data_IF_293523517702
#
_entry.id   IF_293523517702
#
_cell.length_a   1.000
_cell.length_b   1.000
_cell.length_c   1.000
_cell.angle_alpha   90.00
_cell.angle_beta   90.00
_cell.angle_gamma   90.00
#
_symmetry.space_group_name_H-M   'P 1'
#
loop_
_entity.id
_entity.type
_entity.pdbx_description
1 polymer ?
#
# COMPACT_ATOMS: atom_id res chain seq x y z
N UNK A 1 14.88 -31.76 -16.68
CA UNK A 1 15.60 -31.60 -15.43
C UNK A 1 14.26 -31.38 -14.30
N UNK A 2 14.36 -32.20 -13.56
CA UNK A 2 13.55 -31.64 -11.97
C UNK A 2 13.26 -30.21 -11.88
N UNK A 3 12.41 -29.27 -12.11
CA UNK A 3 12.70 -28.21 -11.69
C UNK A 3 11.98 -28.42 -9.86
N UNK A 4 13.41 -27.76 -9.50
CA UNK A 4 13.57 -27.76 -7.98
C UNK A 4 12.34 -26.78 -7.37
N UNK A 5 11.83 -27.20 -6.58
CA UNK A 5 10.64 -26.82 -5.83
C UNK A 5 10.93 -25.78 -4.88
N UNK A 6 10.71 -24.57 -4.83
CA UNK A 6 11.33 -23.73 -3.77
C UNK A 6 10.17 -24.01 -2.53
N UNK A 7 10.91 -23.76 -1.51
CA UNK A 7 9.99 -23.64 -0.29
C UNK A 7 9.14 -22.60 -0.27
N UNK A 8 9.55 -21.37 -0.59
CA UNK A 8 8.69 -20.14 -0.23
C UNK A 8 8.70 -19.35 -1.50
N UNK A 9 7.81 -18.89 -2.47
CA UNK A 9 7.97 -18.10 -3.24
C UNK A 9 7.23 -16.96 -3.14
N UNK A 10 7.95 -15.66 -2.60
CA UNK A 10 7.46 -14.29 -2.04
C UNK A 10 7.21 -13.53 -3.50
N UNK A 11 5.93 -12.86 -3.63
CA UNK A 11 5.40 -11.67 -4.47
C UNK A 11 5.78 -10.64 -4.33
N UNK A 12 6.45 -9.44 -4.89
CA UNK A 12 6.56 -8.28 -4.60
C UNK A 12 7.67 -8.36 -3.24
N UNK A 13 8.53 -7.09 -3.50
CA UNK A 13 9.87 -6.96 -2.45
C UNK A 13 9.56 -5.59 -1.44
N UNK A 14 8.00 -5.26 -1.19
CA UNK A 14 8.00 -4.29 -0.42
C UNK A 14 8.75 -4.83 0.71
N UNK A 15 8.18 -3.53 2.14
CA UNK A 15 8.51 -3.59 3.70
C UNK A 15 7.96 -5.09 4.17
N UNK A 16 6.79 -5.43 3.84
CA UNK A 16 6.29 -7.02 4.48
C UNK A 16 6.83 -8.18 3.85
N UNK A 17 7.18 -8.06 2.71
CA UNK A 17 7.74 -9.02 2.18
C UNK A 17 9.31 -9.39 2.40
N UNK A 18 9.94 -8.10 2.60
CA UNK A 18 11.33 -8.27 3.11
C UNK A 18 11.53 -8.64 4.52
N UNK A 19 10.44 -8.38 5.04
CA UNK A 19 10.37 -9.01 6.58
C UNK A 19 10.53 -10.22 6.32
N UNK A 20 9.14 -10.72 5.98
CA UNK A 20 8.59 -12.25 5.58
C UNK A 20 10.14 -13.15 5.59
N UNK A 21 11.21 -12.40 4.32
CA UNK A 21 11.90 -13.35 4.07
C UNK A 21 13.01 -13.28 4.72
N UNK A 22 13.59 -12.13 5.67
CA UNK A 22 14.54 -11.97 7.05
C UNK A 22 14.07 -13.32 8.17
N UNK A 23 12.51 -13.03 8.46
CA UNK A 23 12.64 -14.35 9.29
C UNK A 23 12.35 -15.73 8.41
N UNK A 24 12.23 -16.06 7.40
CA UNK A 24 12.01 -17.45 6.72
C UNK A 24 13.38 -17.82 6.44
N UNK A 25 14.81 -17.49 6.18
CA UNK A 25 15.78 -17.71 5.75
C UNK A 25 16.41 -17.35 6.99
N UNK A 26 16.15 -16.46 8.10
CA UNK A 26 17.03 -17.28 9.21
C UNK A 26 16.91 -18.68 9.63
N UNK A 27 15.58 -19.12 9.38
CA UNK A 27 15.09 -20.80 9.68
C UNK A 27 15.50 -21.61 8.89
N UNK A 28 16.27 -21.62 7.75
CA UNK A 28 17.06 -22.17 6.33
C UNK A 28 15.67 -23.15 5.89
N UNK A 29 14.80 -21.66 5.85
CA UNK A 29 13.81 -21.76 4.71
C UNK A 29 14.19 -20.94 3.17
N UNK A 30 14.15 -21.86 2.27
CA UNK A 30 14.81 -21.38 0.93
C UNK A 30 13.37 -20.76 0.45
N UNK A 31 14.04 -19.03 0.37
CA UNK A 31 12.78 -18.24 -0.13
C UNK A 31 12.95 -17.11 -1.21
N UNK A 32 12.78 -16.97 -2.25
CA UNK A 32 12.87 -16.20 -3.47
C UNK A 32 11.88 -15.36 -3.18
N UNK A 33 12.08 -14.05 -3.79
CA UNK A 33 11.35 -13.00 -4.09
C UNK A 33 11.21 -12.18 -5.62
N UNK A 34 10.06 -12.44 -6.03
CA UNK A 34 9.62 -11.73 -7.13
C UNK A 34 9.21 -9.95 -7.26
N UNK A 35 9.99 -9.19 -7.73
CA UNK A 35 9.58 -8.02 -8.02
C UNK A 35 9.51 -7.12 -9.15
N UNK A 36 8.84 -6.49 -9.99
CA UNK A 36 8.31 -6.36 -10.81
C UNK A 36 9.10 -5.22 -10.93
N UNK A 37 9.45 -4.12 -10.08
CA UNK A 37 9.52 -2.81 -10.45
C UNK A 37 10.97 -2.54 -9.68
N UNK A 38 11.20 -2.42 -8.55
CA UNK A 38 11.74 -1.58 -7.30
C UNK A 38 11.68 -2.45 -5.90
N UNK A 39 12.62 -2.52 -5.53
CA UNK A 39 12.59 -3.25 -4.02
C UNK A 39 11.84 -2.08 -3.10
N UNK A 40 11.41 -2.03 -1.91
CA UNK A 40 10.78 -1.74 -1.34
C UNK A 40 9.69 -0.75 -1.39
N UNK A 41 9.08 -1.25 -2.69
CA UNK A 41 7.62 -0.64 -3.15
C UNK A 41 7.37 0.83 -2.94
N UNK A 42 6.06 1.17 -2.17
CA UNK A 42 5.66 2.21 -1.77
C UNK A 42 6.65 3.00 -0.90
N UNK A 43 7.37 2.56 -0.19
CA UNK A 43 8.02 3.13 1.35
C UNK A 43 9.38 3.39 0.37
N UNK A 44 9.95 3.03 -0.49
CA UNK A 44 10.86 3.43 -1.61
C UNK A 44 10.97 4.84 -2.23
N UNK A 45 9.76 5.06 -2.83
CA UNK A 45 9.34 6.47 -3.15
C UNK A 45 8.38 7.47 -1.95
N UNK A 46 8.57 7.24 -0.76
CA UNK A 46 8.42 8.11 0.27
C UNK A 46 9.55 9.02 0.51
N UNK A 47 9.44 10.36 0.78
CA UNK A 47 10.94 11.26 0.94
C UNK A 47 11.12 10.92 2.17
N UNK A 48 10.41 11.01 3.00
CA UNK A 48 10.83 11.01 4.73
C UNK A 48 9.79 10.07 5.36
N UNK A 49 10.18 9.34 5.85
CA UNK A 49 9.71 7.97 6.93
C UNK A 49 9.84 8.62 8.61
N UNK A 50 8.76 9.70 9.11
CA UNK A 50 9.26 9.81 10.66
C UNK A 50 8.90 8.62 11.61
N UNK A 51 7.45 7.66 10.93
CA UNK A 51 6.48 7.16 11.69
C UNK A 51 7.04 5.68 12.06
N UNK A 52 8.55 5.17 11.43
CA UNK A 52 9.00 4.02 11.42
C UNK A 52 9.77 4.08 12.79
N UNK A 53 9.43 3.00 13.80
CA UNK A 53 10.15 3.03 14.96
C UNK A 53 11.81 2.45 15.05
N UNK A 54 12.90 3.47 15.61
CA UNK A 54 14.03 3.17 15.35
C UNK A 54 14.90 4.02 14.71
N UNK A 55 14.20 5.44 14.25
CA UNK A 55 14.73 6.20 13.76
C UNK A 55 13.75 7.12 14.26
N UNK A 56 14.08 8.10 15.34
CA UNK A 56 14.34 9.18 16.39
C UNK A 56 14.17 10.34 15.75
N UNK A 57 15.32 10.91 13.66
CA UNK A 57 15.41 11.88 13.50
C UNK A 57 14.23 11.61 11.81
N UNK A 58 13.56 10.53 11.84
CA UNK A 58 13.02 10.23 10.78
C UNK A 58 14.54 9.37 9.67
N UNK A 59 13.90 8.68 8.58
CA UNK A 59 14.41 8.29 7.49
C UNK A 59 14.39 8.47 6.33
N UNK A 60 14.98 8.85 5.12
CA UNK A 60 14.49 8.30 3.51
C UNK A 60 13.92 7.08 3.09
N UNK A 61 12.54 7.11 3.00
CA UNK A 61 11.73 6.20 2.48
C UNK A 61 13.13 5.13 1.53
N UNK A 62 13.91 5.80 0.76
CA UNK A 62 14.59 4.69 -0.12
C UNK A 62 15.74 3.98 0.64
N UNK A 63 16.59 4.66 1.71
CA UNK A 63 17.17 4.20 2.90
C UNK A 63 16.73 2.89 3.84
N UNK A 64 15.64 3.35 3.88
CA UNK A 64 14.97 2.52 5.26
C UNK A 64 14.63 1.17 4.06
N UNK A 65 14.17 1.23 2.90
CA UNK A 65 13.71 -0.15 1.88
C UNK A 65 15.48 -0.64 1.67
N UNK A 66 16.55 0.04 1.50
CA UNK A 66 17.77 -0.55 1.08
C UNK A 66 18.69 -1.00 2.30
N UNK A 67 17.80 -0.67 3.79
CA UNK A 67 18.38 -1.50 4.99
C UNK A 67 17.82 -2.59 4.87
N UNK A 68 16.31 -2.73 4.65
CA UNK A 68 14.97 -3.94 4.77
C UNK A 68 15.91 -5.18 3.57
N UNK A 69 16.09 -4.86 2.72
CA UNK A 69 16.76 -5.41 1.52
C UNK A 69 18.05 -6.11 1.94
N UNK A 70 19.36 -5.38 2.31
CA UNK A 70 20.55 -5.91 2.65
C UNK A 70 20.45 -6.61 4.06
N UNK A 71 19.35 -6.49 4.36
CA UNK A 71 18.76 -7.31 5.81
C UNK A 71 18.27 -8.95 5.46
N UNK A 72 17.63 -8.48 4.09
CA UNK A 72 17.09 -9.80 3.86
C UNK A 72 17.99 -11.02 3.01
N UNK A 73 18.61 -10.12 2.15
CA UNK A 73 20.11 -10.83 1.55
C UNK A 73 21.36 -11.04 2.84
N UNK A 74 21.19 -10.35 3.63
CA UNK A 74 22.21 -10.90 4.85
C UNK A 74 22.47 -12.54 4.98
N UNK A 75 20.49 -12.70 4.79
CA UNK A 75 20.18 -14.06 5.51
C UNK A 75 19.70 -15.68 4.53
N UNK A 76 20.22 -14.63 3.70
CA UNK A 76 20.13 -15.61 1.92
C UNK A 76 19.07 -15.40 1.35
N UNK A 77 17.98 -14.19 1.41
CA UNK A 77 16.62 -14.35 0.54
C UNK A 77 17.76 -13.47 -0.67
N UNK A 78 16.83 -14.23 -1.44
CA UNK A 78 17.08 -13.73 -2.88
C UNK A 78 15.65 -13.68 -3.59
N UNK A 79 16.87 -12.25 -4.11
CA UNK A 79 15.58 -11.30 -5.03
C UNK A 79 15.68 -11.11 -6.12
N UNK A 80 14.69 -11.37 -7.10
CA UNK A 80 14.99 -11.80 -8.61
C UNK A 80 13.71 -10.82 -9.41
N UNK A 81 14.26 -9.84 -10.19
CA UNK A 81 13.17 -9.34 -11.14
C UNK A 81 12.46 -10.23 -12.01
N UNK A 82 10.85 -9.76 -11.73
CA UNK A 82 10.00 -10.64 -13.13
C UNK A 82 8.62 -10.42 -12.34
N UNK A 83 7.98 -9.66 -13.38
CA UNK A 83 6.56 -10.03 -13.16
C UNK A 83 5.49 -10.97 -13.42
N UNK A 84 4.78 -11.27 -12.29
CA UNK A 84 4.27 -12.07 -11.18
C UNK A 84 2.32 -11.91 -12.24
N UNK A 85 2.36 -12.98 -13.48
CA UNK A 85 0.97 -12.66 -13.88
C UNK A 85 0.12 -14.01 -13.20
N UNK A 86 0.03 -14.90 -13.00
CA UNK A 86 -0.45 -16.06 -12.04
C UNK A 86 -0.33 -16.58 -11.33
N UNK A 87 -0.87 -17.21 -10.34
CA UNK A 87 -0.71 -18.37 -9.68
C UNK A 87 -1.92 -19.27 -9.48
N UNK A 88 -1.26 -20.57 -9.82
CA UNK A 88 -2.46 -21.95 -9.76
C UNK A 88 -1.97 -23.06 -8.78
N UNK A 89 -3.28 -23.42 -8.10
CA UNK A 89 -2.44 -24.35 -6.66
C UNK A 89 -2.07 -25.92 -7.68
N UNK A 90 -1.67 -26.85 -7.82
CA UNK A 90 -1.44 -28.29 -8.01
C UNK A 90 -1.67 -29.14 -6.80
N UNK A 91 -1.45 -30.65 -7.15
CA UNK A 91 -1.75 -31.24 -5.84
C UNK A 91 -0.86 -31.41 -4.83
N UNK A 92 0.15 -30.71 -4.87
CA UNK A 92 1.52 -30.81 -3.92
C UNK A 92 2.26 -29.39 -4.27
N UNK A 93 2.13 -28.95 -4.96
CA UNK A 93 2.75 -27.31 -4.74
C UNK A 93 1.73 -26.41 -5.49
N UNK A 94 2.12 -25.27 -5.18
CA UNK A 94 2.17 -23.98 -6.29
C UNK A 94 2.77 -23.51 -7.63
N UNK A 95 2.02 -22.96 -7.96
CA UNK A 95 2.87 -22.92 -8.94
C UNK A 95 2.67 -21.18 -10.12
N UNK A 96 3.61 -20.87 -9.82
CA UNK A 96 3.70 -18.89 -10.17
C UNK A 96 4.35 -18.87 -11.64
N UNK A 97 3.64 -18.35 -11.99
CA UNK A 97 3.96 -17.93 -13.82
C UNK A 97 4.66 -16.41 -13.52
N UNK A 98 5.82 -16.45 -13.63
CA UNK A 98 7.18 -15.34 -13.86
C UNK A 98 7.40 -14.45 -14.95
N UNK A 99 7.13 -13.92 -15.72
CA UNK A 99 7.66 -13.40 -17.16
C UNK A 99 7.33 -14.82 -18.17
N UNK A 100 5.62 -15.21 -18.07
CA UNK A 100 5.91 -16.07 -18.72
C UNK A 100 6.11 -17.68 -18.36
N UNK A 101 7.01 -17.98 -17.67
CA UNK A 101 7.44 -19.13 -17.31
C UNK A 101 7.26 -19.67 -15.92
N UNK A 102 7.10 -21.18 -15.84
CA UNK A 102 6.35 -21.53 -14.35
C UNK A 102 7.76 -21.67 -13.37
N UNK A 103 7.40 -21.15 -12.07
CA UNK A 103 8.55 -21.47 -11.29
C UNK A 103 7.21 -22.48 -10.20
N UNK A 104 8.09 -22.72 -9.62
CA UNK A 104 7.23 -23.93 -8.31
C UNK A 104 7.94 -23.71 -7.09
N UNK A 105 6.87 -23.62 -5.84
CA UNK A 105 6.89 -23.70 -4.97
C UNK A 105 5.81 -24.38 -3.92
N UNK A 106 6.22 -24.93 -2.32
CA UNK A 106 5.55 -25.47 -1.57
C UNK A 106 4.51 -24.62 -0.32
N UNK A 107 5.08 -22.82 -0.70
CA UNK A 107 3.86 -21.75 -0.56
C UNK A 107 4.17 -20.53 -0.99
N UNK A 108 3.13 -20.19 -1.30
CA UNK A 108 3.32 -18.37 -1.76
C UNK A 108 3.14 -17.24 -0.73
N UNK A 109 3.43 -16.16 -0.57
CA UNK A 109 3.33 -15.06 0.26
C UNK A 109 2.98 -14.02 -0.71
N UNK A 110 1.92 -13.85 -0.86
CA UNK A 110 1.51 -12.08 -1.65
C UNK A 110 1.83 -11.45 -0.96
N UNK A 111 2.55 -10.46 -0.62
CA UNK A 111 3.02 -8.83 -0.41
C UNK A 111 3.34 -7.69 -1.62
N UNK A 112 2.70 -7.72 -2.50
CA UNK A 112 2.70 -7.03 -3.55
C UNK A 112 1.84 -5.49 -3.55
N UNK A 113 1.34 -5.27 -2.14
CA UNK A 113 0.87 -3.89 -1.81
C UNK A 113 -0.55 -4.01 -2.50
N UNK A 114 -0.37 -2.59 -2.59
CA UNK A 114 -1.63 -1.73 -3.26
C UNK A 114 -1.29 0.03 -3.91
N UNK A 115 -1.95 0.18 -5.20
CA UNK A 115 -1.26 1.71 -5.04
C UNK A 115 -2.27 2.60 -4.96
N UNK A 116 -2.35 3.80 -4.94
CA UNK A 116 -2.73 5.11 -4.48
C UNK A 116 -3.67 4.95 -5.78
N UNK A 117 -4.85 5.47 -6.19
CA UNK A 117 -5.24 5.66 -7.73
C UNK A 117 -5.32 7.20 -7.72
N UNK A 118 -4.98 7.54 -8.73
CA UNK A 118 -5.03 8.64 -9.18
C UNK A 118 -5.68 9.52 -10.16
N UNK A 119 -5.67 10.99 -9.58
CA UNK A 119 -6.73 11.66 -10.03
C UNK A 119 -6.12 12.08 -11.48
N UNK A 120 -5.10 11.94 -12.00
CA UNK A 120 -4.69 12.42 -13.51
C UNK A 120 -4.72 13.86 -13.77
N UNK A 121 -4.41 14.68 -12.59
CA UNK A 121 -4.20 16.01 -12.79
C UNK A 121 -2.69 16.43 -13.16
N UNK A 122 -2.79 17.22 -14.71
CA UNK A 122 -1.25 17.64 -14.29
C UNK A 122 -0.74 18.31 -13.13
N UNK A 123 0.44 18.33 -12.90
CA UNK A 123 1.19 18.39 -11.87
C UNK A 123 1.38 16.95 -10.33
N UNK A 124 0.18 16.37 -10.73
CA UNK A 124 -0.10 15.96 -9.52
C UNK A 124 1.23 14.28 -9.45
N UNK A 125 1.66 14.32 -10.49
CA UNK A 125 2.81 13.30 -10.46
C UNK A 125 3.86 14.05 -10.55
N UNK A 126 4.56 14.64 -10.23
CA UNK A 126 5.44 15.86 -10.50
C UNK A 126 5.86 15.87 -9.36
N UNK A 127 4.43 16.60 -8.51
CA UNK A 127 4.88 17.37 -7.00
C UNK A 127 4.63 15.98 -6.29
N UNK A 128 4.42 14.80 -6.45
CA UNK A 128 4.40 13.73 -5.80
C UNK A 128 5.41 14.12 -4.09
N UNK A 129 5.28 13.79 -2.96
CA UNK A 129 6.12 14.21 -2.05
C UNK A 129 6.40 15.99 -1.77
N UNK A 130 6.76 16.55 -2.72
CA UNK A 130 6.86 18.21 -2.69
C UNK A 130 5.51 18.73 -2.87
N UNK A 131 4.32 18.34 -1.77
CA UNK A 131 3.18 18.79 -2.20
C UNK A 131 1.68 18.34 -2.30
N UNK A 132 2.04 17.23 -3.44
CA UNK A 132 0.75 15.93 -3.15
C UNK A 132 1.29 14.72 -2.53
N UNK A 133 0.07 14.48 -1.66
CA UNK A 133 0.41 13.42 -0.82
C UNK A 133 -1.12 12.49 -1.12
N UNK A 134 -0.73 11.13 -0.36
CA UNK A 134 -1.43 10.43 -0.33
C UNK A 134 -1.77 9.62 0.87
N UNK A 135 -1.38 9.96 1.48
CA UNK A 135 -1.07 9.38 3.42
C UNK A 135 -1.69 10.73 4.51
N UNK A 136 -2.19 10.61 5.19
CA UNK A 136 -2.76 12.27 5.96
C UNK A 136 -1.91 11.66 7.33
N UNK A 137 -1.75 10.65 7.30
CA UNK A 137 -1.27 9.94 9.02
C UNK A 137 0.14 10.07 8.53
N UNK A 138 0.79 10.43 7.13
CA UNK A 138 2.17 9.80 7.31
C UNK A 138 3.07 11.76 6.68
N UNK A 139 2.14 12.51 6.09
CA UNK A 139 2.41 13.64 6.00
C UNK A 139 1.70 15.02 6.35
N UNK A 140 0.63 15.06 7.05
CA UNK A 140 -0.32 15.76 7.69
C UNK A 140 0.38 16.58 9.08
N UNK A 141 1.56 16.39 9.42
CA UNK A 141 1.88 16.70 11.00
C UNK A 141 2.86 18.12 10.15
N UNK A 142 3.13 17.78 8.84
CA UNK A 142 3.91 18.81 8.35
C UNK A 142 3.64 19.84 7.64
N UNK A 143 1.84 20.17 7.92
CA UNK A 143 0.99 21.02 7.36
C UNK A 143 0.39 21.84 8.32
N UNK A 144 1.27 22.15 9.56
CA UNK A 144 0.66 22.52 10.66
C UNK A 144 0.68 24.33 10.63
N UNK A 145 -0.57 24.70 10.69
CA UNK A 145 -1.29 25.87 10.34
C UNK A 145 -1.16 26.44 9.35
N UNK A 146 -0.93 25.38 7.86
CA UNK A 146 -0.88 25.88 6.56
C UNK A 146 -2.57 25.24 5.75
N UNK A 147 -2.85 25.79 4.77
CA UNK A 147 -3.75 25.50 3.90
C UNK A 147 -3.87 24.54 3.27
N UNK A 148 -5.08 23.72 2.99
CA UNK A 148 -4.20 22.51 2.23
C UNK A 148 -5.68 22.24 1.65
N UNK A 149 -5.44 21.54 0.33
CA UNK A 149 -6.55 20.74 -0.25
C UNK A 149 -6.83 20.06 -0.06
N UNK A 150 -8.16 18.41 -0.48
CA UNK A 150 -8.60 17.82 -0.11
C UNK A 150 -9.03 17.16 -1.16
N UNK A 151 -8.94 16.19 -1.82
CA UNK A 151 -9.39 15.48 -3.55
C UNK A 151 -9.98 14.34 -3.02
N UNK A 152 -11.52 14.29 -2.88
CA UNK A 152 -12.17 13.05 -2.82
C UNK A 152 -13.53 13.15 -2.08
N UNK A 153 -14.70 12.43 -2.20
CA UNK A 153 -15.67 12.26 -1.64
C UNK A 153 -15.98 10.68 -0.98
N UNK A 154 -15.60 9.59 -0.54
CA UNK A 154 -15.57 8.61 -0.18
C UNK A 154 -15.26 8.55 1.56
N UNK A 155 -15.41 7.38 2.34
CA UNK A 155 -15.18 7.30 3.53
C UNK A 155 -13.83 7.80 4.06
N UNK A 156 -13.05 7.38 2.89
CA UNK A 156 -11.17 7.35 3.43
C UNK A 156 -11.06 9.11 3.28
N UNK A 157 -11.86 9.86 2.32
CA UNK A 157 -11.47 11.07 1.83
C UNK A 157 -11.71 12.08 3.55
N UNK A 158 -13.30 11.88 3.71
CA UNK A 158 -14.04 12.68 4.85
C UNK A 158 -13.21 11.77 6.11
N UNK A 159 -12.76 11.06 6.55
CA UNK A 159 -12.06 11.07 7.98
C UNK A 159 -10.45 11.46 7.34
N UNK A 160 -9.50 10.63 6.51
CA UNK A 160 -8.63 11.78 6.11
C UNK A 160 -8.81 13.28 6.52
N UNK A 161 -10.00 14.17 5.93
CA UNK A 161 -10.21 15.45 6.10
C UNK A 161 -10.01 15.75 7.57
N UNK A 162 -11.12 14.95 8.46
CA UNK A 162 -11.46 15.09 9.68
C UNK A 162 -9.94 15.21 10.64
N UNK A 163 -9.08 14.14 10.36
CA UNK A 163 -7.82 13.76 10.62
C UNK A 163 -7.06 14.67 10.45
N UNK A 164 -6.74 15.14 9.25
CA UNK A 164 -5.91 16.84 9.13
C UNK A 164 -5.94 18.06 9.64
N UNK A 165 -7.53 18.15 10.32
CA UNK A 165 -8.17 19.23 10.94
C UNK A 165 -7.52 19.55 12.14
N UNK A 166 -6.81 18.92 12.89
CA UNK A 166 -6.05 18.36 13.39
C UNK A 166 -4.46 19.66 13.77
N UNK A 167 -4.27 19.64 12.09
CA UNK A 167 -2.70 20.10 11.62
C UNK A 167 -3.21 21.63 10.86
N UNK A 168 -4.23 21.49 9.92
CA UNK A 168 -4.40 22.20 8.72
C UNK A 168 -4.92 23.90 9.17
N UNK A 169 -4.94 24.31 9.45
CA UNK A 169 -5.43 26.09 9.62
C UNK A 169 -7.00 26.35 8.61
N UNK A 170 -6.67 25.59 7.57
CA UNK A 170 -8.34 25.67 6.65
C UNK A 170 -7.71 24.44 5.64
N UNK A 171 -8.79 23.64 5.74
CA UNK A 171 -8.95 22.38 4.17
C UNK A 171 -10.34 22.95 3.42
N UNK A 172 -10.32 22.83 2.04
CA UNK A 172 -10.82 23.30 0.86
C UNK A 172 -11.15 21.71 0.35
N UNK A 173 -12.19 20.91 0.77
CA UNK A 173 -12.72 19.66 0.49
C UNK A 173 -13.33 19.11 -1.25
N UNK A 174 -12.13 19.09 -2.01
CA UNK A 174 -13.08 18.88 -3.58
C UNK A 174 -13.42 17.62 -3.30
N UNK A 175 -14.87 17.43 -4.07
CA UNK A 175 -15.97 16.81 -4.68
C UNK A 175 -16.12 16.74 -5.61
N UNK A 176 -15.66 15.99 -6.74
CA UNK A 176 -16.28 16.11 -8.39
C UNK A 176 -17.76 15.56 -8.52
N UNK A 177 -18.60 15.20 -7.33
CA UNK A 177 -20.07 15.34 -7.81
C UNK A 177 -20.28 15.29 -6.31
N UNK A 178 -21.31 14.51 -6.13
CA UNK A 178 -21.44 14.42 -4.52
C UNK A 178 -20.69 13.28 -3.20
N UNK A 179 -20.76 13.84 -1.99
CA UNK A 179 -20.14 13.10 -0.97
C UNK A 179 -20.61 11.52 -1.04
N UNK A 180 -20.34 10.03 -0.75
CA UNK A 180 -20.29 8.95 -0.69
C UNK A 180 -19.99 8.61 0.34
N UNK A 181 -19.56 9.27 1.39
CA UNK A 181 -19.54 8.42 2.06
C UNK A 181 -20.23 8.13 3.74
N UNK A 182 -20.41 7.69 4.37
CA UNK A 182 -21.43 7.20 5.45
C UNK A 182 -22.20 8.61 6.17
N UNK A 183 -22.90 8.46 6.56
CA UNK A 183 -23.84 9.86 7.04
C UNK A 183 -23.20 10.42 8.52
N UNK A 184 -22.59 9.20 9.57
CA UNK A 184 -21.54 9.10 10.82
C UNK A 184 -20.45 9.83 10.43
N UNK A 185 -19.85 9.98 9.05
CA UNK A 185 -18.71 10.74 8.63
C UNK A 185 -19.78 12.16 8.05
N UNK A 186 -20.45 11.89 7.44
CA UNK A 186 -20.44 13.35 7.40
C UNK A 186 -21.17 14.74 8.17
N UNK A 187 -21.48 13.71 9.48
CA UNK A 187 -22.14 14.43 10.24
C UNK A 187 -20.79 14.72 11.28
N UNK A 188 -20.03 13.83 11.34
CA UNK A 188 -18.72 14.34 11.84
C UNK A 188 -17.96 15.45 10.74
N UNK A 189 -17.81 15.32 9.95
CA UNK A 189 -17.72 16.22 8.99
C UNK A 189 -18.00 17.85 9.42
N UNK A 190 -19.35 17.97 9.14
CA UNK A 190 -20.09 19.05 9.06
C UNK A 190 -19.87 19.95 10.58
N UNK A 191 -19.32 19.44 11.88
CA UNK A 191 -19.04 20.04 12.75
C UNK A 191 -17.64 21.48 12.23
N UNK A 192 -16.39 20.28 11.65
CA UNK A 192 -15.44 21.41 11.47
C UNK A 192 -16.08 22.35 9.93
N UNK A 193 -17.15 21.70 8.94
CA UNK A 193 -17.23 23.18 8.41
C UNK A 193 -18.11 23.97 9.11
N UNK A 194 -18.91 24.11 10.84
CA UNK A 194 -19.91 24.79 11.28
C UNK A 194 -18.75 25.77 11.86
N UNK A 195 -17.36 24.79 12.18
CA UNK A 195 -16.11 25.78 12.91
C UNK A 195 -15.29 26.34 11.53
N UNK A 196 -15.57 26.85 10.71
CA UNK A 196 -15.14 27.39 9.25
C UNK A 196 -13.82 26.56 9.27
N UNK A 197 -12.97 25.26 9.41
CA UNK A 197 -12.43 24.96 9.46
C UNK A 197 -12.01 23.99 8.05
N UNK A 198 -13.31 23.45 7.58
CA UNK A 198 -13.20 22.89 6.17
C UNK A 198 -14.50 23.66 5.41
N UNK A 199 -14.12 23.80 4.11
CA UNK A 199 -15.00 24.09 2.84
C UNK A 199 -15.17 22.72 2.00
N UNK A 200 -16.29 22.65 1.62
CA UNK A 200 -17.00 21.64 0.84
C UNK A 200 -17.23 22.30 -0.26
N UNK A 201 -16.17 21.91 -1.66
CA UNK A 201 -16.73 22.27 -3.17
C UNK A 201 -17.08 21.26 -3.81
N UNK A 202 -18.31 20.78 -3.87
CA UNK A 202 -19.50 20.14 -4.92
C UNK A 202 -19.29 20.12 -6.57
N UNK A 203 -19.14 18.90 -7.13
CA UNK A 203 -19.20 19.45 -8.64
C UNK A 203 -17.72 19.56 -8.86
N UNK A 204 -17.08 20.02 -8.31
CA UNK A 204 -15.56 20.48 -8.73
C UNK A 204 -14.49 19.38 -8.73
N UNK A 205 -13.87 19.59 -10.66
CA UNK A 205 -12.83 18.37 -10.79
C UNK A 205 -11.80 19.43 -10.74
N UNK A 206 -10.31 18.68 -10.34
CA UNK A 206 -9.03 19.05 -10.11
C UNK A 206 -8.49 19.12 -11.47
N UNK A 207 -7.91 20.51 -12.21
CA UNK A 207 -7.75 20.68 -13.48
C UNK A 207 -6.45 20.70 -13.41
N UNK A 208 -5.41 21.08 -12.48
CA UNK A 208 -3.88 21.10 -12.70
C UNK A 208 -3.77 21.85 -10.69
N UNK A 209 -2.26 21.39 -10.48
CA UNK A 209 -1.83 21.54 -9.40
C UNK A 209 -0.67 22.57 -10.09
N UNK A 210 -0.82 23.72 -9.19
CA UNK A 210 0.38 24.44 -9.91
C UNK A 210 1.40 25.06 -8.82
N UNK A 211 2.94 24.96 -8.97
CA UNK A 211 3.50 25.31 -7.96
C UNK A 211 4.49 26.77 -8.15
N UNK A 212 5.13 26.92 -6.89
CA UNK A 212 5.63 28.37 -7.45
C UNK A 212 7.42 27.49 -7.10
N UNK A 213 8.26 27.93 -7.28
CA UNK A 213 9.67 27.33 -6.35
C UNK A 213 9.94 25.86 -6.27
N UNK A 214 9.12 25.16 -7.19
CA UNK A 214 8.88 23.86 -7.01
C UNK A 214 8.14 23.05 -5.89
N UNK A 215 7.33 23.84 -5.07
CA UNK A 215 6.57 23.34 -4.07
C UNK A 215 4.67 24.04 -4.85
N UNK A 216 3.82 22.98 -4.31
CA UNK A 216 2.46 23.39 -4.41
C UNK A 216 2.23 24.58 -4.03
N UNK A 217 1.70 25.42 -4.91
CA UNK A 217 1.14 26.78 -4.05
C UNK A 217 -0.41 26.73 -4.59
N UNK A 218 -0.83 26.18 -5.47
CA UNK A 218 -2.47 26.46 -5.43
C UNK A 218 -3.07 25.27 -6.44
N UNK A 219 -4.28 24.90 -6.76
CA UNK A 219 -4.58 24.18 -7.63
C UNK A 219 -5.91 24.86 -8.63
N UNK A 220 -5.88 24.81 -9.70
CA UNK A 220 -6.99 25.27 -10.97
C UNK A 220 -7.97 24.51 -10.63
N UNK A 221 -9.08 24.73 -10.70
CA UNK A 221 -10.23 23.81 -10.49
C UNK A 221 -11.53 24.02 -11.61
N UNK A 222 -12.11 23.65 -11.59
CA UNK A 222 -13.74 23.99 -11.78
C UNK A 222 -14.67 23.33 -11.33
N UNK A 223 -15.61 24.42 -11.12
CA UNK A 223 -16.76 24.39 -9.94
C UNK A 223 -18.27 24.79 -10.77
N UNK A 224 -19.07 23.63 -10.44
CA UNK A 224 -20.58 23.58 -11.38
C UNK A 224 -20.11 24.86 -12.98
N UNK A 225 -19.11 23.83 -13.46
CA UNK A 225 -18.73 24.64 -15.11
C UNK A 225 -17.74 25.87 -14.81
N UNK A 226 -17.65 26.82 -13.68
CA UNK A 226 -16.66 27.80 -13.47
C UNK A 226 -15.57 27.49 -12.86
N UNK A 227 -14.64 28.13 -14.08
CA UNK A 227 -12.53 27.72 -13.81
C UNK A 227 -12.67 28.59 -12.58
N UNK A 228 -12.07 28.01 -11.55
CA UNK A 228 -11.14 29.15 -10.47
C UNK A 228 -9.69 28.06 -10.10
N UNK A 229 -8.94 29.59 -9.01
CA UNK A 229 -7.88 28.88 -8.38
C UNK A 229 -7.99 28.78 -7.24
N UNK A 230 -7.62 27.96 -6.42
CA UNK A 230 -7.37 27.73 -4.93
C UNK A 230 -6.42 27.95 -4.56
N UNK A 231 -5.81 28.79 -3.74
CA UNK A 231 -4.41 28.85 -2.84
C UNK A 231 -4.32 27.86 -1.83
N UNK A 232 -3.21 27.01 -2.26
CA UNK A 232 -3.06 25.69 -1.29
C UNK A 232 -1.55 25.72 -0.79
N UNK A 233 -0.70 25.18 0.66
CA UNK A 233 0.38 24.90 1.19
C UNK A 233 0.56 23.19 0.33
N UNK A 234 -0.86 22.26 0.43
CA UNK A 234 -0.29 21.00 -0.08
C UNK A 234 -1.77 20.45 -0.34
N UNK A 235 -1.37 19.19 -1.28
CA UNK A 235 -2.46 18.58 -1.86
C UNK A 235 -2.61 17.10 -1.34
N UNK A 236 -4.13 16.89 -0.71
CA UNK A 236 -4.11 15.02 -0.72
C UNK A 236 -5.05 14.45 -1.29
N UNK A 237 -4.82 13.56 -1.78
CA UNK A 237 -5.57 12.83 -2.84
C UNK A 237 -6.09 11.64 -2.16
N UNK A 238 -7.46 11.39 -1.84
CA UNK A 238 -7.96 9.94 -1.54
C UNK A 238 -9.43 9.95 -2.28
N UNK A 239 -9.10 9.51 -3.36
CA UNK A 239 -9.61 8.71 -4.33
C UNK A 239 -9.93 7.19 -4.44
N UNK A 240 -9.45 6.28 -3.52
CA UNK A 240 -9.28 4.77 -3.82
C UNK A 240 -7.67 4.70 -3.86
N UNK A 241 -8.08 3.27 -3.44
CA UNK A 241 -6.90 2.13 -3.24
C UNK A 241 -6.99 1.54 -4.57
N UNK A 242 -5.82 1.17 -5.30
CA UNK A 242 -5.72 -0.09 -6.38
C UNK A 242 -4.95 -1.45 -5.99
N UNK A 243 -5.56 -2.31 -5.45
CA UNK A 243 -4.88 -3.32 -5.04
C UNK A 243 -3.82 -4.10 -5.88
N UNK A 244 -2.61 -4.54 -6.04
CA UNK A 244 -2.34 -5.28 -7.01
C UNK A 244 -2.34 -6.96 -6.78
N UNK A 245 -3.85 -7.09 -7.22
CA UNK A 245 -4.21 -8.47 -7.29
C UNK A 245 -4.72 -8.96 -8.63
N UNK A 246 -4.74 -8.11 -9.72
CA UNK A 246 -4.95 -7.94 -10.49
C UNK A 246 -4.37 -9.77 -11.10
N UNK A 247 -3.74 -10.60 -11.12
CA UNK A 247 -2.90 -11.75 -11.87
C UNK A 247 -3.51 -12.81 -10.65
N UNK A 248 -4.06 -12.30 -9.44
CA UNK A 248 -5.30 -13.47 -8.87
C UNK A 248 -6.22 -13.80 -9.23
N UNK A 249 -6.70 -13.59 -10.80
CA UNK A 249 -7.84 -14.59 -11.15
C UNK A 249 -7.89 -15.86 -11.64
N UNK A 250 -8.67 -16.62 -11.87
CA UNK A 250 -8.36 -18.15 -11.43
C UNK A 250 -7.99 -18.32 -10.26
N UNK A 251 -6.94 -17.86 -9.63
CA UNK A 251 -6.72 -18.58 -8.75
C UNK A 251 -7.41 -19.42 -7.53
N UNK A 252 -8.20 -19.05 -7.20
CA UNK A 252 -9.54 -19.76 -5.76
C UNK A 252 -9.22 -18.78 -4.56
N UNK A 253 -8.54 -17.74 -4.75
CA UNK A 253 -8.11 -16.45 -3.81
C UNK A 253 -8.99 -15.79 -3.86
N UNK A 254 -9.76 -15.57 -2.43
CA UNK A 254 -11.10 -14.42 -1.89
C UNK A 254 -10.23 -13.05 -2.08
N UNK A 255 -11.47 -12.34 -2.78
CA UNK A 255 -11.07 -10.73 -2.77
C UNK A 255 -12.46 -10.05 -2.17
N UNK A 256 -12.31 -9.24 -1.13
CA UNK A 256 -13.23 -8.26 -0.70
C UNK A 256 -13.93 -7.30 -1.49
N UNK A 257 -14.91 -6.40 -1.48
CA UNK A 257 -15.45 -5.48 -2.54
C UNK A 257 -14.36 -4.41 -3.25
N UNK A 258 -13.32 -4.42 -2.30
CA UNK A 258 -12.34 -3.35 -2.63
C UNK A 258 -11.42 -3.95 -4.15
N UNK A 259 -11.33 -5.39 -3.72
CA UNK A 259 -10.44 -5.82 -4.75
C UNK A 259 -8.97 -6.30 -3.56
N UNK A 260 -8.93 -6.30 -2.54
CA UNK A 260 -8.16 -6.86 -1.29
C UNK A 260 -8.15 -8.39 -1.03
N UNK A 261 -7.32 -8.78 -0.52
CA UNK A 261 -7.30 -10.55 -0.42
C UNK A 261 -7.62 -10.55 1.36
N UNK A 262 -8.93 -11.69 0.87
CA UNK A 262 -9.10 -12.39 2.47
C UNK A 262 -8.31 -12.83 2.95
N UNK A 263 -8.21 -12.84 4.61
CA UNK A 263 -7.08 -13.49 5.43
C UNK A 263 -7.89 -13.97 6.74
N UNK A 264 -7.50 -15.42 7.14
CA UNK A 264 -7.88 -15.56 8.46
C UNK A 264 -6.41 -15.12 9.44
N UNK A 265 -6.76 -15.18 10.57
CA UNK A 265 -6.20 -14.60 12.08
C UNK A 265 -4.38 -15.23 11.44
N UNK A 266 -4.33 -16.02 10.78
CA UNK A 266 -2.67 -16.88 10.59
C UNK A 266 -1.80 -16.06 9.12
N UNK A 267 -3.10 -15.61 8.41
CA UNK A 267 -2.51 -14.34 7.57
C UNK A 267 -2.58 -15.31 6.03
N UNK A 268 -3.44 -16.73 6.54
CA UNK A 268 -3.59 -17.72 5.23
C UNK A 268 -4.90 -16.99 4.76
N UNK A 269 -4.98 -17.03 3.10
CA UNK A 269 -6.23 -16.89 2.06
C UNK A 269 -7.00 -18.27 2.52
N UNK A 270 -8.27 -17.99 1.81
CA UNK A 270 -8.97 -19.42 1.44
C UNK A 270 -8.20 -20.49 0.35
N UNK A 271 -7.07 -20.22 0.04
CA UNK A 271 -6.48 -21.36 -0.48
C UNK A 271 -5.42 -21.57 0.38
N UNK A 272 -5.24 -23.28 0.57
CA UNK A 272 -4.13 -23.80 1.76
C UNK A 272 -2.48 -23.47 1.12
N UNK A 273 -2.11 -22.54 1.78
CA UNK A 273 -0.62 -22.81 1.84
C UNK A 273 -0.53 -21.49 0.65
N UNK A 274 -1.02 -20.38 0.49
CA UNK A 274 -1.24 -19.21 -0.34
C UNK A 274 -1.70 -18.25 0.91
N UNK A 275 -0.57 -17.47 1.20
CA UNK A 275 -0.49 -16.42 2.66
C UNK A 275 -0.79 -14.75 2.05
N UNK A 276 -1.42 -13.84 2.85
CA UNK A 276 -0.82 -12.64 2.14
C UNK A 276 -0.52 -11.90 3.32
N UNK A 277 -0.06 -10.73 3.29
CA UNK A 277 0.45 -9.51 4.03
C UNK A 277 1.10 -8.64 3.85
N UNK A 278 0.59 -7.14 4.33
CA UNK A 278 1.45 -5.76 4.13
C UNK A 278 -0.41 -5.27 3.49
N UNK A 279 -0.44 -4.34 2.61
CA UNK A 279 -1.24 -3.69 2.50
C UNK A 279 -2.17 -3.99 0.81
N UNK A 280 -1.99 -5.24 -0.14
CA UNK A 280 -2.19 -6.32 -0.10
C UNK A 280 -3.77 -6.62 0.38
N UNK A 281 -3.93 -7.02 1.59
CA UNK A 281 -4.63 -7.47 2.29
C UNK A 281 -6.03 -7.07 2.93
N UNK A 282 -6.92 -7.34 3.30
CA UNK A 282 -7.87 -6.70 4.12
C UNK A 282 -7.72 -6.44 4.82
N UNK A 283 -8.10 -5.10 5.61
CA UNK A 283 -8.18 -4.43 7.12
C UNK A 283 -6.46 -4.51 7.14
N UNK A 284 -5.62 -4.33 6.93
CA UNK A 284 -4.69 -3.90 6.53
C UNK A 284 -4.62 -2.22 7.19
N UNK A 285 -3.11 -2.13 7.83
CA UNK A 285 -3.56 -0.50 8.69
C UNK A 285 -2.82 -0.05 7.66
N UNK A 286 -1.91 -0.50 6.86
CA UNK A 286 -1.68 0.41 5.28
C UNK A 286 -0.58 1.22 6.12
N UNK A 287 0.20 0.90 6.94
CA UNK A 287 1.50 1.29 7.11
C UNK A 287 2.79 0.51 7.53
N UNK A 288 3.83 1.06 7.30
CA UNK A 288 5.43 0.34 6.50
C UNK A 288 5.63 -0.40 8.13
N UNK A 289 5.15 0.13 9.24
CA UNK A 289 5.76 -0.63 10.67
C UNK A 289 4.24 -1.94 10.71
N UNK A 290 3.74 -1.31 10.67
CA UNK A 290 2.29 -2.80 10.34
C UNK A 290 2.49 -3.77 9.45
N UNK A 291 3.21 -3.33 7.92
CA UNK A 291 3.49 -4.08 6.73
C UNK A 291 4.36 -4.94 7.24
N UNK A 292 5.40 -4.53 8.18
CA UNK A 292 6.80 -5.34 8.62
C UNK A 292 5.73 -6.41 9.42
N UNK A 293 5.24 -5.88 10.31
CA UNK A 293 4.84 -6.94 11.99
C UNK A 293 3.98 -8.00 11.17
N UNK A 294 3.28 -8.09 10.00
CA UNK A 294 2.17 -8.80 9.42
C UNK A 294 3.31 -9.55 8.42
N UNK A 295 4.31 -9.04 7.45
CA UNK A 295 5.78 -10.01 7.21
C UNK A 295 5.74 -11.00 8.16
N UNK A 296 6.29 -10.59 9.36
CA UNK A 296 7.22 -11.51 10.29
C UNK A 296 5.98 -12.67 10.78
N UNK A 297 4.63 -11.99 11.67
CA UNK A 297 3.81 -13.32 11.48
C UNK A 297 3.04 -13.74 10.45
N UNK A 298 3.17 -13.51 8.96
CA UNK A 298 3.06 -14.65 8.08
C UNK A 298 4.29 -15.64 8.15
N UNK A 299 5.28 -14.99 8.18
CA UNK A 299 6.68 -15.91 8.06
C UNK A 299 6.26 -17.35 9.25
N UNK A 300 6.28 -17.24 10.14
CA UNK A 300 5.89 -17.71 11.23
C UNK A 300 4.91 -18.31 11.20
N UNK A 301 3.80 -18.42 10.37
CA UNK A 301 2.14 -19.22 9.87
C UNK A 301 2.98 -20.12 8.75
N UNK A 302 3.44 -19.48 7.59
CA UNK A 302 4.32 -20.20 6.70
C UNK A 302 5.48 -21.54 7.28
N UNK A 303 5.99 -21.15 8.38
CA UNK A 303 7.24 -22.14 9.10
C UNK A 303 5.97 -23.50 9.67
N UNK A 304 4.95 -23.24 10.47
CA UNK A 304 4.28 -24.14 10.88
C UNK A 304 3.32 -24.56 9.69
N UNK A 305 3.05 -23.92 8.30
CA UNK A 305 1.82 -24.46 7.17
C UNK A 305 3.27 -25.99 6.69
N UNK A 306 4.79 -25.15 6.97
CA UNK A 306 5.80 -25.81 6.04
C UNK A 306 6.21 -27.76 6.65
N UNK A 307 6.18 -27.45 8.24
CA UNK A 307 6.33 -28.32 9.77
C UNK A 307 5.79 -29.44 8.99
N UNK A 308 3.97 -29.06 9.09
CA UNK A 308 2.88 -29.87 8.50
C UNK A 308 3.01 -30.50 7.30
N UNK A 309 3.08 -29.60 6.32
CA UNK A 309 3.30 -30.45 5.17
C UNK A 309 4.85 -31.27 4.54
N UNK A 310 5.48 -31.30 5.52
CA UNK A 310 6.82 -32.23 6.11
C UNK A 310 6.38 -33.82 6.54
N UNK A 311 5.42 -33.32 7.58
CA UNK A 311 5.13 -34.57 8.18
C UNK A 311 3.81 -35.31 7.42
N UNK A 312 3.15 -34.87 6.77
CA UNK A 312 2.00 -35.58 6.13
C UNK A 312 2.91 -36.40 4.47
N UNK A 313 3.43 -35.90 4.06
CA UNK A 313 4.60 -36.05 3.00
C UNK A 313 5.08 -37.61 3.34
N UNK A 314 5.83 -37.39 4.98
CA UNK A 314 6.70 -38.67 5.91
C UNK A 314 5.66 -39.79 5.81
N UNK A 315 4.56 -39.55 6.34
CA UNK A 315 3.85 -40.61 6.95
C UNK A 315 2.56 -40.89 5.09
N UNK A 316 2.59 -40.46 4.47
CA UNK A 316 2.13 -41.41 2.99
C UNK A 316 3.35 -41.91 2.28
#
# INVERSE_FOLDING_TARGET
>A
MATDIRDVITIGAGPSALAAAIYTTREDIDTVLYEKSAVGGLAAITDMVDNYPGFPEGIEGLALAGQLEKQAERFGAQIEYGDVTAIRSEADHKVVTVDGADVKAKVVLIATGSDYKKIGAPGEKEFYGRGVHYCATCDGAFYRDKKLIVVGGGNSALQETIFLTRYASHIDLLVRSTIKASDVLQQDLQKHIDEGKVTVHLNTTTDEIVATDGRVSSVKVTENDAASEIVTDGVFVFVGLLPNTAFLEGSGVELDELGLIKTNQHLETTVPGIFASGDVRSGATMQIASAVGEGASAALSIREYLEDYKRERAAS
#
